data_IF_897880923899
#
_entry.id   IF_897880923899
#
_cell.length_a   1.000
_cell.length_b   1.000
_cell.length_c   1.000
_cell.angle_alpha   90.00
_cell.angle_beta   90.00
_cell.angle_gamma   90.00
#
_symmetry.space_group_name_H-M   'P 1'
#
loop_
_entity.id
_entity.type
_entity.pdbx_description
1 polymer ?
#
# COMPACT_ATOMS: atom_id res chain seq x y z
N UNK A 1 -16.36 46.46 57.30
CA UNK A 1 -14.73 47.71 57.03
C UNK A 1 -14.07 46.69 56.12
N UNK A 2 -14.16 46.88 55.01
CA UNK A 2 -12.90 46.26 53.70
C UNK A 2 -13.26 45.21 52.77
N UNK A 3 -14.09 45.66 51.98
CA UNK A 3 -13.55 46.07 50.74
C UNK A 3 -13.49 44.94 49.69
N UNK A 4 -14.12 44.91 48.74
CA UNK A 4 -14.25 43.99 47.67
C UNK A 4 -12.91 44.40 46.57
N UNK A 5 -12.86 43.38 45.75
CA UNK A 5 -12.51 43.90 44.63
C UNK A 5 -12.73 42.91 43.86
N UNK A 6 -13.86 42.81 42.85
CA UNK A 6 -13.87 41.88 41.53
C UNK A 6 -12.92 42.73 40.28
N UNK A 7 -12.62 41.49 39.93
CA UNK A 7 -11.87 41.37 38.69
C UNK A 7 -12.48 40.28 37.80
N UNK A 8 -12.98 41.11 36.85
CA UNK A 8 -13.67 40.25 35.69
C UNK A 8 -12.63 40.22 34.70
N UNK A 9 -12.27 39.26 34.59
CA UNK A 9 -11.95 38.42 33.20
C UNK A 9 -12.30 38.66 31.96
N UNK A 10 -12.62 39.22 31.59
CA UNK A 10 -13.01 38.78 29.94
C UNK A 10 -11.90 38.40 29.09
N UNK A 11 -12.05 36.87 28.74
CA UNK A 11 -10.98 36.54 27.59
C UNK A 11 -11.69 36.20 26.28
N UNK A 12 -12.28 36.65 25.58
CA UNK A 12 -12.97 36.31 24.16
C UNK A 12 -11.47 35.89 23.56
N UNK A 13 -11.06 34.46 23.21
CA UNK A 13 -9.79 33.90 22.25
C UNK A 13 -11.02 33.31 20.81
N UNK A 14 -11.55 33.88 20.19
CA UNK A 14 -11.90 33.16 19.31
C UNK A 14 -10.98 33.27 18.43
N UNK A 15 -10.65 32.02 18.11
CA UNK A 15 -9.62 31.06 17.17
C UNK A 15 -10.03 30.30 16.50
N UNK A 16 -10.42 31.23 15.33
CA UNK A 16 -10.87 31.08 14.25
C UNK A 16 -9.82 30.08 13.24
N UNK A 17 -9.72 28.66 14.09
CA UNK A 17 -9.18 27.33 12.79
C UNK A 17 -8.95 27.68 11.58
N UNK A 18 -8.54 28.57 10.73
CA UNK A 18 -8.38 28.15 8.93
C UNK A 18 -7.74 27.03 8.73
N UNK A 19 -8.71 26.11 8.53
CA UNK A 19 -7.99 24.80 8.07
C UNK A 19 -7.27 25.03 6.15
N UNK A 20 -6.30 25.41 6.57
CA UNK A 20 -5.42 25.33 4.97
C UNK A 20 -5.26 24.19 4.52
N UNK A 21 -5.45 23.94 3.65
CA UNK A 21 -5.10 22.87 2.71
C UNK A 21 -4.20 22.85 2.60
N UNK A 22 -3.10 22.54 2.96
CA UNK A 22 -1.65 22.14 2.87
C UNK A 22 -1.68 21.64 1.70
N UNK A 23 -1.63 21.74 0.67
CA UNK A 23 -1.11 21.39 -0.40
C UNK A 23 0.39 20.65 -0.50
N UNK A 24 0.75 19.67 0.06
CA UNK A 24 1.77 18.92 -0.33
C UNK A 24 2.58 19.60 -1.65
N UNK A 25 3.65 20.11 -1.41
CA UNK A 25 4.39 20.74 -2.33
C UNK A 25 5.11 19.12 -3.61
N UNK A 26 4.45 19.35 -5.03
CA UNK A 26 4.73 18.14 -5.40
C UNK A 26 6.39 17.76 -5.07
N UNK A 27 6.82 16.52 -5.10
CA UNK A 27 8.01 16.44 -4.92
C UNK A 27 8.94 16.78 -5.95
N UNK A 28 9.85 18.07 -6.08
CA UNK A 28 10.48 18.02 -6.95
C UNK A 28 11.26 17.40 -7.99
N UNK A 29 10.86 17.23 -8.87
CA UNK A 29 11.66 16.57 -10.18
C UNK A 29 13.05 16.23 -10.20
N UNK A 30 13.68 15.39 -9.34
CA UNK A 30 15.43 15.56 -9.04
C UNK A 30 16.12 15.07 -10.14
N UNK A 31 16.28 16.18 -10.71
CA UNK A 31 17.64 16.21 -11.74
C UNK A 31 19.14 16.17 -10.64
N UNK A 32 19.10 15.72 -9.67
CA UNK A 32 20.25 16.04 -9.50
C UNK A 32 20.86 15.01 -8.49
N UNK A 33 21.48 14.47 -8.64
CA UNK A 33 22.15 12.69 -7.79
C UNK A 33 21.99 13.35 -6.63
N UNK A 34 21.01 13.08 -5.26
CA UNK A 34 21.24 13.09 -4.00
C UNK A 34 22.60 12.40 -3.18
N UNK A 35 22.67 12.75 -1.99
CA UNK A 35 23.55 12.30 -1.02
C UNK A 35 23.47 10.81 -1.06
N UNK A 36 22.19 10.82 -0.77
CA UNK A 36 21.47 9.31 -0.27
C UNK A 36 21.56 8.34 -2.06
N UNK A 37 21.54 8.58 -2.99
CA UNK A 37 21.14 7.91 -4.38
C UNK A 37 23.43 7.98 -4.52
N UNK A 38 24.17 8.70 -3.83
CA UNK A 38 25.72 8.53 -4.12
C UNK A 38 26.32 7.35 -3.20
N UNK A 39 25.54 7.61 -1.69
CA UNK A 39 26.09 6.49 -1.00
C UNK A 39 25.28 4.68 -0.88
N UNK A 40 23.71 5.09 -1.64
CA UNK A 40 23.05 3.79 -2.36
C UNK A 40 24.49 3.16 -3.20
N UNK A 41 24.98 4.28 -4.30
CA UNK A 41 25.57 3.63 -5.48
C UNK A 41 27.03 3.11 -4.61
N UNK A 42 28.09 3.65 -4.20
CA UNK A 42 29.14 3.29 -3.54
C UNK A 42 28.59 1.58 -2.23
N UNK A 43 27.93 1.71 -1.46
CA UNK A 43 27.50 0.79 -1.11
C UNK A 43 27.29 -0.30 -2.00
N UNK A 44 26.28 -0.31 -3.13
CA UNK A 44 26.38 -1.34 -4.02
C UNK A 44 27.54 -1.76 -4.67
N UNK A 45 28.07 -1.10 -4.89
CA UNK A 45 29.67 -1.05 -5.87
C UNK A 45 30.55 -1.98 -4.41
N UNK A 46 30.65 -1.52 -3.40
CA UNK A 46 31.39 -2.20 -2.40
C UNK A 46 30.60 -3.49 -2.04
N UNK A 47 29.53 -3.99 -2.39
CA UNK A 47 28.79 -4.79 -2.16
C UNK A 47 29.16 -6.44 -3.02
N UNK A 48 29.37 -5.83 -4.24
CA UNK A 48 29.57 -6.47 -5.36
C UNK A 48 31.19 -6.46 -5.54
N UNK A 49 32.00 -5.92 -5.16
CA UNK A 49 33.22 -5.90 -4.88
C UNK A 49 33.73 -6.98 -3.69
N UNK A 50 33.00 -6.93 -2.70
CA UNK A 50 33.11 -7.73 -1.39
C UNK A 50 32.29 -9.52 -1.56
N UNK A 51 31.76 -9.62 -2.77
CA UNK A 51 31.03 -10.72 -3.37
C UNK A 51 30.08 -10.77 -3.00
N UNK A 52 29.35 -10.07 -1.96
CA UNK A 52 27.94 -10.61 -1.49
C UNK A 52 26.62 -10.66 -2.48
N UNK A 53 26.98 -10.22 -3.59
CA UNK A 53 26.44 -10.75 -4.92
C UNK A 53 26.68 -10.17 -5.89
N UNK A 54 26.17 -10.45 -7.67
CA UNK A 54 27.17 -9.92 -8.38
C UNK A 54 25.66 -8.79 -8.90
N UNK A 55 26.62 -8.13 -10.17
CA UNK A 55 26.26 -6.77 -10.77
C UNK A 55 24.81 -7.47 -11.50
N UNK A 56 25.12 -8.79 -12.11
CA UNK A 56 23.46 -8.85 -12.59
C UNK A 56 22.65 -9.48 -11.68
N UNK A 57 23.23 -9.85 -10.54
CA UNK A 57 22.27 -10.26 -9.60
C UNK A 57 21.35 -9.51 -9.37
N UNK A 58 21.99 -8.12 -8.92
CA UNK A 58 21.52 -6.51 -8.80
C UNK A 58 20.46 -6.34 -10.19
N UNK A 59 20.92 -6.45 -10.88
CA UNK A 59 20.36 -6.17 -12.44
C UNK A 59 18.86 -6.97 -12.06
N UNK A 60 18.49 -8.15 -12.18
CA UNK A 60 17.68 -9.26 -12.19
C UNK A 60 16.81 -8.87 -11.28
N UNK A 61 17.43 -8.61 -9.83
CA UNK A 61 16.62 -8.17 -8.63
C UNK A 61 15.77 -6.66 -9.24
N UNK A 62 16.52 -5.63 -9.78
CA UNK A 62 16.14 -4.40 -10.02
C UNK A 62 14.79 -5.04 -11.40
N UNK A 63 15.22 -5.15 -11.88
CA UNK A 63 14.11 -5.62 -13.55
C UNK A 63 12.88 -6.22 -12.76
N UNK A 64 12.82 -7.61 -12.16
CA UNK A 64 12.03 -8.00 -11.35
C UNK A 64 10.75 -6.62 -10.24
N UNK A 65 11.91 -6.17 -9.50
CA UNK A 65 10.78 -5.44 -8.58
C UNK A 65 9.78 -3.84 -9.39
N UNK A 66 10.74 -3.71 -10.73
CA UNK A 66 9.85 -3.16 -11.25
C UNK A 66 8.91 -3.48 -12.12
N UNK A 67 9.13 -5.13 -12.99
CA UNK A 67 7.89 -5.59 -13.23
C UNK A 67 6.86 -6.04 -12.43
N UNK A 68 7.25 -5.82 -11.16
CA UNK A 68 5.92 -6.27 -10.33
C UNK A 68 5.10 -5.16 -9.72
N UNK A 69 3.85 -5.60 -9.88
CA UNK A 69 2.50 -4.95 -9.37
C UNK A 69 1.41 -5.14 -8.54
N UNK A 70 0.33 -4.69 -8.27
CA UNK A 70 -1.17 -4.86 -7.79
C UNK A 70 -1.76 -5.88 -8.65
N UNK A 71 -1.52 -6.15 -10.36
CA UNK A 71 -2.47 -6.74 -11.10
C UNK A 71 -2.40 -8.69 -10.96
N UNK A 72 -1.29 -9.11 -10.25
CA UNK A 72 -1.26 -10.45 -9.24
C UNK A 72 -2.13 -10.68 -8.27
N UNK A 73 -2.34 -9.83 -7.66
CA UNK A 73 -3.05 -9.96 -6.41
C UNK A 73 -4.85 -9.53 -6.77
N UNK A 74 -4.59 -8.49 -7.56
CA UNK A 74 -6.21 -8.34 -8.21
C UNK A 74 -6.77 -9.38 -8.76
N UNK A 75 -6.08 -10.28 -9.42
CA UNK A 75 -6.23 -11.53 -10.51
C UNK A 75 -6.92 -12.45 -9.40
N UNK A 76 -5.81 -12.96 -8.19
CA UNK A 76 -6.37 -13.54 -7.35
C UNK A 76 -7.77 -13.09 -6.49
N UNK A 77 -7.90 -11.70 -6.23
CA UNK A 77 -9.19 -12.02 -5.70
C UNK A 77 -10.14 -11.80 -6.61
N UNK A 78 -9.97 -11.49 -8.09
CA UNK A 78 -11.04 -11.25 -8.86
C UNK A 78 -11.62 -13.50 -9.21
N UNK A 79 -10.78 -14.00 -9.17
CA UNK A 79 -10.44 -15.12 -9.67
C UNK A 79 -11.70 -16.03 -8.49
N UNK A 80 -10.98 -15.69 -6.80
CA UNK A 80 -12.08 -16.47 -5.77
C UNK A 80 -13.28 -15.77 -6.01
N UNK A 81 -13.63 -14.35 -6.19
CA UNK A 81 -14.74 -14.00 -6.45
C UNK A 81 -15.77 -14.84 -7.04
N UNK A 82 -15.16 -15.18 -8.70
CA UNK A 82 -15.99 -16.47 -9.81
C UNK A 82 -16.09 -17.64 -9.35
N UNK A 83 -14.84 -18.04 -8.50
CA UNK A 83 -15.04 -19.64 -8.67
C UNK A 83 -14.57 -20.18 -6.55
N UNK A 84 -15.66 -20.57 -6.37
CA UNK A 84 -15.78 -20.54 -4.81
C UNK A 84 -14.73 -21.87 -4.09
N UNK A 85 -14.13 -22.65 -4.82
CA UNK A 85 -13.76 -23.85 -4.73
C UNK A 85 -12.28 -22.98 -4.64
N UNK A 86 -12.05 -22.43 -5.83
CA UNK A 86 -10.80 -21.88 -5.63
C UNK A 86 -10.37 -21.11 -4.30
N UNK A 87 -11.30 -19.96 -4.14
CA UNK A 87 -12.11 -19.33 -2.92
C UNK A 87 -11.27 -20.12 -1.67
N UNK A 88 -11.68 -21.11 -1.59
CA UNK A 88 -11.46 -21.90 -0.52
C UNK A 88 -10.22 -22.46 -0.67
N UNK A 89 -9.41 -22.87 -1.56
CA UNK A 89 -7.84 -23.53 -1.55
C UNK A 89 -7.22 -22.31 -1.17
N UNK A 90 -7.75 -20.68 -1.75
CA UNK A 90 -7.04 -19.69 -1.56
C UNK A 90 -6.46 -19.52 -0.28
N UNK A 91 -7.71 -19.00 0.12
CA UNK A 91 -8.20 -19.26 1.51
C UNK A 91 -7.20 -20.28 2.94
N UNK A 92 -7.13 -21.24 2.77
CA UNK A 92 -6.24 -22.18 3.22
C UNK A 92 -4.84 -22.13 2.74
N UNK A 93 -4.68 -22.47 1.64
CA UNK A 93 -3.07 -22.13 1.13
C UNK A 93 -2.93 -20.99 -0.03
N UNK A 94 -2.56 -19.85 0.59
CA UNK A 94 -2.14 -18.83 -0.49
C UNK A 94 -1.45 -18.61 -1.35
N UNK A 95 -0.33 -19.73 -1.08
CA UNK A 95 1.15 -19.97 -2.07
C UNK A 95 0.66 -20.71 -3.07
N UNK A 96 -0.30 -22.05 -2.82
CA UNK A 96 -0.63 -22.83 -3.49
C UNK A 96 -1.33 -22.12 -4.81
N UNK A 97 -2.73 -21.27 -4.43
CA UNK A 97 -3.28 -20.44 -5.06
C UNK A 97 -2.69 -19.76 -5.89
N UNK A 98 -1.73 -18.94 -5.59
CA UNK A 98 -0.62 -18.28 -6.56
C UNK A 98 -0.15 -18.90 -7.71
N UNK A 99 0.71 -20.72 -7.03
CA UNK A 99 1.04 -21.01 -8.79
C UNK A 99 0.19 -21.42 -9.11
N UNK A 100 -1.25 -21.89 -8.62
CA UNK A 100 -2.13 -21.97 -9.89
C UNK A 100 -2.81 -21.30 -10.87
N UNK A 101 -2.49 -20.15 -10.17
CA UNK A 101 -2.76 -18.86 -11.35
C UNK A 101 -1.57 -18.15 -12.13
N UNK A 102 -0.76 -18.75 -12.05
CA UNK A 102 0.79 -18.57 -12.63
C UNK A 102 1.91 -17.35 -11.67
N UNK A 103 1.79 -17.26 -10.85
CA UNK A 103 2.31 -16.63 -10.33
C UNK A 103 3.24 -17.22 -9.59
N UNK A 104 4.58 -16.77 -9.64
CA UNK A 104 5.77 -17.30 -8.20
C UNK A 104 5.76 -16.32 -7.02
N UNK A 105 5.74 -16.68 -6.17
CA UNK A 105 5.70 -16.73 -4.55
C UNK A 105 6.83 -16.24 -4.35
N UNK A 106 8.08 -16.66 -4.72
CA UNK A 106 9.53 -16.26 -4.30
C UNK A 106 9.70 -15.39 -5.23
N UNK A 107 10.53 -14.27 -4.35
CA UNK A 107 11.22 -13.53 -4.56
C UNK A 107 12.60 -13.53 -5.26
N UNK A 108 13.23 -13.52 -6.55
CA UNK A 108 14.09 -13.80 -6.73
C UNK A 108 15.50 -13.09 -5.70
N UNK A 109 15.99 -13.83 -5.02
CA UNK A 109 17.35 -13.35 -3.79
C UNK A 109 18.57 -13.83 -4.72
N UNK A 110 19.32 -12.32 -4.94
CA UNK A 110 20.59 -12.82 -5.24
C UNK A 110 21.40 -13.82 -5.15
N UNK A 111 21.49 -14.55 -3.63
CA UNK A 111 21.90 -15.57 -3.24
C UNK A 111 21.42 -16.80 -3.58
N UNK A 112 20.78 -17.25 -4.72
CA UNK A 112 20.11 -18.56 -5.16
C UNK A 112 19.01 -18.86 -4.28
N UNK A 113 18.85 -18.56 -2.62
CA UNK A 113 18.42 -19.31 -1.60
C UNK A 113 17.08 -18.61 -1.98
N UNK A 114 15.61 -19.63 -1.88
CA UNK A 114 14.43 -18.81 -2.08
C UNK A 114 14.13 -18.25 -0.48
N UNK A 115 13.32 -17.23 -0.74
CA UNK A 115 13.06 -15.91 -0.32
C UNK A 115 12.37 -17.43 1.64
N UNK A 116 12.56 -16.85 3.05
CA UNK A 116 12.35 -17.86 3.87
C UNK A 116 10.93 -17.42 4.22
N UNK A 117 9.96 -16.92 3.04
CA UNK A 117 8.59 -16.81 3.35
C UNK A 117 7.63 -18.28 3.40
N UNK A 118 7.76 -18.61 4.68
CA UNK A 118 7.03 -19.74 4.87
C UNK A 118 5.44 -19.55 4.90
N UNK A 119 5.26 -18.54 5.01
CA UNK A 119 3.60 -18.74 4.40
C UNK A 119 3.00 -17.44 4.01
N UNK A 120 1.92 -17.49 3.48
CA UNK A 120 1.19 -16.41 2.79
C UNK A 120 -0.05 -17.14 3.11
N UNK A 121 -0.83 -15.75 4.04
CA UNK A 121 -2.50 -16.20 4.33
C UNK A 121 -3.28 -15.02 3.50
N UNK A 122 -4.34 -15.47 2.94
CA UNK A 122 -5.73 -14.55 2.40
C UNK A 122 -6.60 -14.55 3.66
N UNK A 123 -7.03 -13.18 3.83
CA UNK A 123 -7.91 -12.82 4.64
C UNK A 123 -9.26 -12.34 3.94
N UNK A 124 -10.05 -13.09 4.22
CA UNK A 124 -11.68 -13.00 3.95
C UNK A 124 -12.59 -11.68 4.57
N UNK A 125 -12.63 -10.48 4.01
CA UNK A 125 -13.38 -9.98 4.64
C UNK A 125 -15.00 -10.39 4.60
N UNK A 126 -15.73 -10.07 5.46
CA UNK A 126 -17.41 -10.25 5.75
C UNK A 126 -18.03 -9.21 5.74
N UNK A 127 -18.89 -9.43 5.85
CA UNK A 127 -19.99 -7.93 6.25
C UNK A 127 -19.88 -7.84 8.00
N UNK A 128 -19.64 -8.43 8.92
CA UNK A 128 -18.91 -8.66 10.15
C UNK A 128 -17.87 -7.96 10.27
N UNK A 129 -16.77 -8.27 9.58
CA UNK A 129 -15.46 -8.51 9.77
C UNK A 129 -14.67 -7.66 8.72
N UNK A 130 -13.64 -6.62 9.25
CA UNK A 130 -12.47 -6.39 8.01
C UNK A 130 -11.35 -6.27 8.51
N UNK A 131 -10.48 -6.96 7.91
CA UNK A 131 -9.49 -6.73 8.13
C UNK A 131 -8.22 -5.98 7.25
N UNK A 132 -7.24 -5.54 8.25
CA UNK A 132 -6.52 -4.49 7.74
C UNK A 132 -4.88 -5.00 8.11
N UNK A 133 -4.19 -5.45 6.90
CA UNK A 133 -2.99 -5.10 7.44
C UNK A 133 -1.62 -4.75 7.64
N UNK A 134 -0.61 -4.71 8.48
CA UNK A 134 0.20 -3.53 8.62
C UNK A 134 1.52 -4.68 9.10
N UNK A 135 2.96 -4.14 9.18
CA UNK A 135 3.79 -5.07 9.58
C UNK A 135 4.53 -3.58 10.55
N UNK A 136 4.53 -3.82 12.13
CA UNK A 136 4.42 -3.36 13.42
C UNK A 136 6.71 -2.89 12.90
N UNK A 137 7.00 -3.97 12.77
CA UNK A 137 8.74 -3.65 12.72
C UNK A 137 9.43 -3.43 11.60
N UNK A 138 8.94 -3.75 10.39
CA UNK A 138 9.61 -2.83 9.15
C UNK A 138 8.86 -2.71 8.17
N UNK A 139 8.55 -3.40 7.04
CA UNK A 139 7.54 -3.25 6.25
C UNK A 139 7.17 -4.62 5.20
N UNK A 140 7.28 -5.28 6.30
CA UNK A 140 6.93 -7.26 5.63
C UNK A 140 5.73 -7.20 4.87
N UNK A 141 5.52 -7.13 3.51
CA UNK A 141 4.30 -7.26 2.32
C UNK A 141 4.49 -8.18 1.32
N UNK A 142 3.31 -8.25 0.56
CA UNK A 142 3.42 -9.96 -0.04
C UNK A 142 3.48 -9.14 -1.44
N UNK A 143 5.16 -8.90 -1.94
CA UNK A 143 5.56 -7.71 -2.74
C UNK A 143 4.96 -8.81 -3.90
N UNK A 144 4.99 -10.27 -4.18
CA UNK A 144 5.15 -10.99 -5.55
C UNK A 144 3.92 -10.31 -5.75
N UNK A 145 2.81 -10.22 -5.01
CA UNK A 145 1.72 -10.21 -5.28
C UNK A 145 1.03 -8.48 -5.39
N UNK A 146 1.26 -7.92 -4.85
CA UNK A 146 0.80 -6.62 -4.49
C UNK A 146 2.00 -5.21 -5.17
N UNK A 147 3.56 -5.16 -5.58
CA UNK A 147 4.37 -5.42 -6.30
C UNK A 147 4.90 -3.92 -4.68
N UNK A 148 5.76 -2.85 -4.65
CA UNK A 148 6.62 -2.81 -3.96
C UNK A 148 5.46 -1.76 -3.20
N UNK A 149 5.68 -2.04 -1.91
CA UNK A 149 5.06 -1.38 -0.70
C UNK A 149 5.26 0.38 -0.44
N UNK A 150 3.78 0.84 -0.24
CA UNK A 150 4.07 2.48 -0.61
C UNK A 150 4.64 2.97 0.44
N UNK A 151 4.97 3.96 -0.18
CA UNK A 151 5.93 4.90 1.70
C UNK A 151 4.82 5.12 2.55
N UNK A 152 3.63 5.39 2.54
CA UNK A 152 2.87 5.58 3.57
C UNK A 152 2.64 4.05 4.61
N UNK A 153 3.18 2.98 4.54
CA UNK A 153 2.80 1.59 4.84
C UNK A 153 4.04 1.68 5.45
N UNK A 154 5.12 1.69 4.63
CA UNK A 154 6.25 2.04 5.72
C UNK A 154 6.89 2.76 7.22
N UNK A 155 5.69 4.03 7.15
CA UNK A 155 5.96 5.16 7.73
C UNK A 155 5.77 4.79 8.83
N UNK A 156 6.72 5.33 9.91
CA UNK A 156 6.21 4.90 11.57
C UNK A 156 4.99 5.31 12.46
N UNK A 157 4.55 6.53 11.39
CA UNK A 157 3.23 6.74 11.57
C UNK A 157 1.86 6.14 11.91
N UNK A 158 1.94 5.44 10.18
CA UNK A 158 1.08 4.08 9.89
C UNK A 158 0.80 3.24 11.13
N UNK A 159 2.21 2.77 11.15
CA UNK A 159 2.83 1.46 11.71
C UNK A 159 2.00 1.68 13.31
N UNK A 160 2.10 2.65 13.93
CA UNK A 160 2.29 3.08 15.48
C UNK A 160 1.01 3.00 15.65
N UNK A 161 -0.10 3.63 14.70
CA UNK A 161 -1.01 4.35 14.69
C UNK A 161 -2.21 3.29 14.38
N UNK A 162 -1.90 2.38 13.07
CA UNK A 162 -2.62 1.44 13.04
C UNK A 162 -3.04 0.30 14.09
N UNK A 163 -2.69 -0.31 15.36
CA UNK A 163 -2.48 -0.80 15.78
C UNK A 163 -3.72 -0.34 17.21
N UNK A 164 -3.73 1.16 17.26
CA UNK A 164 -4.03 1.76 18.81
C UNK A 164 -5.27 2.09 18.19
N UNK A 165 -5.48 2.98 17.12
CA UNK A 165 -6.72 3.65 16.48
C UNK A 165 -6.86 3.25 14.63
N UNK A 166 -7.54 1.58 14.46
CA UNK A 166 -7.32 1.39 13.63
C UNK A 166 -8.15 1.99 12.68
N UNK A 167 -9.74 2.49 13.31
CA UNK A 167 -10.85 2.94 12.83
C UNK A 167 -10.55 4.56 12.25
N UNK A 168 -9.86 5.10 13.08
CA UNK A 168 -9.36 6.22 13.08
C UNK A 168 -8.06 6.79 11.63
N UNK A 169 -7.14 5.84 11.95
CA UNK A 169 -6.37 5.13 10.31
C UNK A 169 -7.13 5.28 9.09
N UNK A 170 -8.14 4.04 9.03
CA UNK A 170 -8.84 4.26 8.24
C UNK A 170 -9.93 5.09 7.34
N UNK A 171 -10.55 6.15 8.08
CA UNK A 171 -11.00 7.34 8.26
C UNK A 171 -10.07 8.51 7.46
N UNK A 172 -8.70 8.28 7.59
CA UNK A 172 -8.21 8.91 6.65
C UNK A 172 -7.45 8.52 5.25
N UNK A 173 -7.77 7.38 5.21
CA UNK A 173 -8.02 6.54 3.62
C UNK A 173 -9.10 7.28 3.64
N UNK A 174 -10.37 7.57 3.72
CA UNK A 174 -12.20 7.70 3.42
C UNK A 174 -12.44 6.35 3.55
N UNK A 175 -11.87 5.71 4.25
CA UNK A 175 -12.64 4.32 4.63
C UNK A 175 -13.50 4.46 5.98
N UNK A 176 -14.93 4.86 6.72
CA UNK A 176 -15.51 4.92 6.98
C UNK A 176 -16.14 3.63 7.28
N UNK A 177 -16.13 2.90 8.19
CA UNK A 177 -16.66 1.31 8.62
C UNK A 177 -17.60 1.41 10.07
N UNK A 178 -19.05 0.73 9.63
CA UNK A 178 -20.15 1.23 10.56
C UNK A 178 -19.74 0.33 11.82
N UNK A 179 -19.90 0.62 12.83
CA UNK A 179 -19.24 0.91 14.23
C UNK A 179 -19.71 -1.04 14.54
N UNK A 180 -20.47 -1.50 14.00
CA UNK A 180 -21.09 -3.16 14.26
C UNK A 180 -19.93 -4.07 13.45
N UNK A 181 -19.07 -3.49 12.52
CA UNK A 181 -18.40 -4.05 11.62
C UNK A 181 -16.56 -4.43 12.77
N UNK A 182 -16.59 -5.48 13.21
CA UNK A 182 -15.02 -5.70 13.68
C UNK A 182 -14.12 -5.40 12.58
N UNK A 183 -13.04 -4.43 13.10
CA UNK A 183 -12.00 -4.41 12.45
C UNK A 183 -11.24 -4.76 13.13
N UNK A 184 -10.54 -6.22 12.75
CA UNK A 184 -8.94 -6.40 12.73
C UNK A 184 -7.38 -6.07 12.20
N UNK A 185 -6.63 -5.68 13.25
CA UNK A 185 -5.37 -5.80 12.66
C UNK A 185 -4.52 -6.75 12.63
N UNK A 186 -3.43 -6.64 11.07
CA UNK A 186 -3.22 -8.39 11.01
C UNK A 186 -1.69 -8.17 10.84
N UNK A 187 -0.78 -8.44 11.32
CA UNK A 187 1.01 -8.02 11.68
C UNK A 187 1.90 -8.95 10.91
N UNK A 188 2.15 -8.04 9.65
CA UNK A 188 2.74 -9.32 8.91
C UNK A 188 3.89 -9.42 9.40
N UNK A 189 5.28 -10.51 9.22
CA UNK A 189 6.04 -10.51 9.96
C UNK A 189 6.72 -11.56 9.05
N UNK A 190 8.10 -11.43 9.17
CA UNK A 190 9.24 -12.54 8.16
C UNK A 190 8.78 -13.67 7.84
N UNK A 191 7.76 -14.19 9.01
CA UNK A 191 7.48 -15.56 8.49
C UNK A 191 6.37 -15.78 7.91
N UNK A 192 5.33 -14.78 7.84
CA UNK A 192 3.82 -14.92 7.51
C UNK A 192 3.95 -13.19 7.08
N UNK A 193 3.20 -13.19 5.73
CA UNK A 193 2.50 -12.08 4.98
C UNK A 193 0.99 -12.27 4.86
N UNK A 194 0.62 -11.21 5.05
CA UNK A 194 -1.35 -11.54 4.76
C UNK A 194 -1.54 -10.45 3.82
N UNK A 195 -2.29 -10.45 3.02
CA UNK A 195 -3.45 -10.16 2.16
C UNK A 195 -4.96 -10.08 2.53
N UNK A 196 -5.90 -8.89 2.52
CA UNK A 196 -7.16 -8.92 2.65
C UNK A 196 -7.57 -9.35 0.79
N UNK A 197 -8.65 -10.25 1.43
CA UNK A 197 -9.83 -10.19 0.28
C UNK A 197 -10.99 -9.67 0.35
N UNK A 198 -11.00 -8.41 -0.16
CA UNK A 198 -12.05 -7.46 0.20
C UNK A 198 -13.48 -8.33 -0.38
N UNK A 199 -14.39 -8.10 0.27
CA UNK A 199 -15.60 -8.80 -0.06
C UNK A 199 -15.92 -8.32 -2.04
N UNK A 200 -16.84 -8.62 -3.15
CA UNK A 200 -17.40 -8.65 -4.24
C UNK A 200 -18.47 -7.31 -3.69
N UNK A 201 -18.27 -6.70 -4.33
CA UNK A 201 -19.12 -4.92 -4.08
C UNK A 201 -20.44 -5.60 -5.05
N UNK A 202 -21.67 -5.36 -4.78
CA UNK A 202 -22.97 -5.15 -5.08
C UNK A 202 -22.69 -4.94 -6.13
N UNK A 203 -23.97 -5.21 -7.67
CA UNK A 203 -23.88 -4.60 -8.94
C UNK A 203 -22.98 -4.91 -10.14
N UNK A 204 -21.98 -6.39 -9.43
CA UNK A 204 -21.11 -6.50 -10.40
C UNK A 204 -21.65 -8.07 -10.54
N UNK A 205 -22.49 -8.79 -10.95
CA UNK A 205 -23.62 -10.10 -10.92
C UNK A 205 -22.83 -9.62 -12.56
N UNK A 206 -22.50 -10.68 -12.83
CA UNK A 206 -22.54 -11.41 -14.45
C UNK A 206 -20.69 -10.77 -14.77
N UNK A 207 -20.09 -9.63 -14.13
CA UNK A 207 -18.94 -9.60 -14.61
C UNK A 207 -17.90 -10.46 -14.73
N UNK A 208 -16.73 -10.19 -15.82
CA UNK A 208 -15.85 -11.55 -16.04
C UNK A 208 -15.00 -11.05 -15.05
N UNK A 209 -13.89 -12.05 -14.95
CA UNK A 209 -12.64 -11.86 -14.43
C UNK A 209 -11.94 -11.21 -14.17
N UNK A 210 -11.61 -10.53 -15.57
CA UNK A 210 -10.75 -9.53 -16.18
C UNK A 210 -11.36 -8.00 -15.29
N UNK A 211 -12.71 -7.63 -15.29
CA UNK A 211 -13.05 -7.02 -15.39
C UNK A 211 -13.58 -6.54 -13.74
N UNK A 212 -13.86 -7.35 -13.04
CA UNK A 212 -13.50 -7.38 -11.23
C UNK A 212 -12.21 -7.36 -10.89
N UNK A 213 -11.15 -7.79 -11.95
CA UNK A 213 -9.75 -7.69 -11.34
C UNK A 213 -9.23 -6.18 -11.61
N UNK A 214 -10.04 -5.57 -12.36
CA UNK A 214 -9.97 -3.60 -12.80
C UNK A 214 -9.88 -3.11 -11.12
N UNK A 215 -11.09 -3.48 -10.30
CA UNK A 215 -11.86 -2.67 -9.39
C UNK A 215 -11.00 -3.06 -7.88
N UNK A 216 -10.17 -4.36 -8.28
CA UNK A 216 -9.49 -4.41 -6.89
C UNK A 216 -8.11 -3.54 -6.85
N UNK A 217 -8.12 -2.96 -5.90
CA UNK A 217 -7.01 -2.10 -5.82
C UNK A 217 -5.87 -2.87 -5.17
N UNK A 218 -4.45 -2.06 -4.80
CA UNK A 218 -3.47 -2.52 -4.19
C UNK A 218 -3.92 -2.19 -2.36
N UNK A 219 -4.87 -1.08 -2.41
CA UNK A 219 -5.31 -0.52 -1.18
C UNK A 219 -6.40 -1.16 -0.60
N UNK A 220 -7.36 -1.74 -1.64
CA UNK A 220 -8.35 -2.96 -1.03
C UNK A 220 -7.73 -4.29 -0.53
N UNK A 221 -6.73 -4.14 -1.15
CA UNK A 221 -5.79 -5.98 -0.24
C UNK A 221 -5.28 -5.50 0.62
N UNK A 222 -4.58 -4.34 0.81
CA UNK A 222 -4.15 -3.72 2.13
C UNK A 222 -5.38 -3.73 3.19
N UNK A 223 -6.51 -3.44 3.18
CA UNK A 223 -7.45 -3.12 3.48
C UNK A 223 -7.64 -1.60 4.01
N UNK A 224 -7.34 -0.95 3.59
CA UNK A 224 -7.46 0.58 3.62
C UNK A 224 -8.67 0.91 2.92
N UNK A 225 -9.08 0.48 1.23
CA UNK A 225 -10.27 0.69 0.74
C UNK A 225 -10.67 -0.27 0.23
N UNK A 226 -12.03 0.04 -0.05
CA UNK A 226 -13.37 -1.42 -0.51
C UNK A 226 -13.16 -1.04 -2.11
N UNK A 227 -13.28 -2.44 -2.62
CA UNK A 227 -13.64 -2.01 -4.06
C UNK A 227 -14.66 -1.27 -4.60
N UNK A 228 -14.44 -0.56 -5.47
CA UNK A 228 -15.96 0.13 -5.82
C UNK A 228 -16.48 -0.16 -7.46
N UNK A 229 -17.68 -0.73 -7.54
CA UNK A 229 -17.93 -0.65 -9.20
C UNK A 229 -18.14 0.36 -10.24
N UNK A 230 -18.27 1.38 -9.16
CA UNK A 230 -18.10 2.69 -10.23
C UNK A 230 -16.69 2.91 -10.95
N UNK A 231 -15.06 2.70 -10.25
CA UNK A 231 -14.75 2.86 -10.77
C UNK A 231 -14.11 1.96 -12.04
N UNK A 232 -14.78 2.59 -13.00
CA UNK A 232 -14.06 1.71 -14.08
C UNK A 232 -12.24 2.65 -15.05
N UNK A 233 -11.94 1.60 -15.19
CA UNK A 233 -10.43 1.81 -15.70
C UNK A 233 -10.10 3.23 -16.60
N UNK A 234 -11.28 3.82 -16.77
CA UNK A 234 -11.14 5.40 -17.36
C UNK A 234 -10.71 6.40 -16.09
N UNK A 235 -10.82 5.84 -14.83
CA UNK A 235 -9.93 7.07 -13.83
C UNK A 235 -9.11 6.82 -13.33
N UNK A 236 -8.28 5.98 -13.95
CA UNK A 236 -6.47 6.49 -14.64
C UNK A 236 -6.08 7.49 -15.08
N UNK A 237 -6.58 8.37 -14.37
CA UNK A 237 -6.01 9.96 -14.96
C UNK A 237 -4.10 9.28 -15.33
N UNK A 238 -3.99 9.55 -16.34
CA UNK A 238 -2.21 9.59 -16.54
C UNK A 238 -2.08 10.89 -16.27
N UNK A 239 -1.19 10.90 -15.10
CA UNK A 239 -0.24 12.01 -14.11
C UNK A 239 -0.21 12.65 -15.56
N UNK A 240 -0.71 13.86 -15.37
CA UNK A 240 -0.65 15.41 -16.90
C UNK A 240 0.77 15.25 -16.41
N UNK A 241 1.60 15.13 -17.82
CA UNK A 241 3.31 15.18 -18.02
C UNK A 241 3.12 16.75 -17.44
N UNK A 242 3.68 17.67 -16.53
CA UNK A 242 3.89 18.64 -16.53
C UNK A 242 4.49 19.27 -17.68
N UNK A 243 4.06 20.37 -18.40
CA UNK A 243 4.31 20.47 -19.64
C UNK A 243 5.28 21.56 -19.38
N UNK A 244 6.48 21.85 -19.53
CA UNK A 244 7.65 22.24 -19.38
C UNK A 244 7.71 24.04 -19.49
N UNK A 245 7.58 24.72 -19.21
CA UNK A 245 7.65 26.15 -19.47
C UNK A 245 8.99 26.43 -20.47
N UNK A 246 8.47 26.83 -21.28
CA UNK A 246 9.86 27.37 -22.33
C UNK A 246 10.50 28.50 -22.29
N UNK A 247 11.51 28.47 -21.31
CA UNK A 247 12.37 29.51 -21.03
C UNK A 247 12.65 30.39 -22.54
N UNK A 248 11.70 31.49 -22.79
CA UNK A 248 12.42 32.03 -23.88
C UNK A 248 13.53 33.08 -23.59
N UNK A 249 14.96 32.57 -23.85
CA UNK A 249 16.03 33.30 -23.82
C UNK A 249 15.67 35.30 -24.60
N UNK A 250 15.62 35.54 -23.76
CA UNK A 250 15.31 37.58 -24.34
C UNK A 250 17.14 37.83 -24.71
N UNK A 251 17.60 37.35 -25.98
CA UNK A 251 18.92 37.85 -26.39
C UNK A 251 18.72 39.43 -26.22
N UNK A 252 19.67 40.24 -26.03
CA UNK A 252 20.28 41.55 -25.35
C UNK A 252 21.34 41.54 -25.01
#
# INVERSE_FOLDING_TARGET
MSSGRDHDHDHDHAHGHAHGHHEHPAAPMVDEITDFEVLEIAVRELAIEKGLFTAEDHRKFTEWAESIGPAGGSRLVARAWVDPAFKARCLTDGVAACREIGIDWLEPTGTGTPSDYTEFRVLENTPDLHHVIVCTLCSCYPRPLLGMSPEWYRSPNYRRRLVRWPRQVLAEFGLVLPSEIEVRVEDSNQKCRFMVMPMRPAGTEGWTEAQLAEIVTRDCMIGVALPRADRRADDARPVAKARRPVRRHAGG
#
